data_IF_110012918184
#
_entry.id   IF_110012918184
#
_cell.length_a   1.000
_cell.length_b   1.000
_cell.length_c   1.000
_cell.angle_alpha   90.00
_cell.angle_beta   90.00
_cell.angle_gamma   90.00
#
_symmetry.space_group_name_H-M   'P 1'
#
loop_
_entity.id
_entity.type
_entity.pdbx_description
1 polymer ?
#
# COMPACT_ATOMS: atom_id res chain seq x y z
N UNK A 1 -13.70 -0.17 11.05
CA UNK A 1 -13.13 -1.47 9.79
C UNK A 1 -11.90 -1.48 9.61
N UNK A 2 -11.37 -2.45 10.21
CA UNK A 2 -10.17 -3.05 9.68
C UNK A 2 -9.76 -3.70 8.32
N UNK A 3 -9.17 -3.78 7.74
CA UNK A 3 -8.64 -4.73 7.04
C UNK A 3 -7.33 -5.59 6.80
N UNK A 4 -6.82 -6.33 6.74
CA UNK A 4 -5.72 -7.09 7.10
C UNK A 4 -5.44 -7.50 5.21
N UNK A 5 -3.95 -7.11 5.69
CA UNK A 5 -2.81 -7.53 4.33
C UNK A 5 -2.51 -9.03 4.05
N UNK A 6 -2.44 -9.90 2.74
CA UNK A 6 -2.20 -11.00 2.22
C UNK A 6 -0.82 -11.47 2.79
N UNK A 7 -0.11 -10.43 3.75
CA UNK A 7 1.61 -11.02 3.66
C UNK A 7 1.72 -11.28 4.96
N UNK A 8 1.03 -11.26 5.65
CA UNK A 8 0.68 -12.27 7.00
C UNK A 8 0.67 -13.93 6.92
N UNK A 9 0.30 -14.38 5.20
CA UNK A 9 0.16 -15.60 4.98
C UNK A 9 1.14 -15.91 3.43
N UNK A 10 1.90 -14.62 3.36
CA UNK A 10 2.55 -15.12 1.90
C UNK A 10 2.84 -15.92 0.97
N UNK A 11 3.13 -17.06 1.86
CA UNK A 11 3.83 -18.53 1.41
C UNK A 11 2.86 -19.45 1.50
N UNK A 12 1.38 -19.12 1.83
CA UNK A 12 0.34 -20.15 1.72
C UNK A 12 -0.23 -19.72 0.52
N UNK A 13 -0.95 -20.29 0.01
CA UNK A 13 -2.07 -20.47 -1.42
C UNK A 13 -3.34 -19.46 -1.25
N UNK A 14 -3.21 -18.65 -2.16
CA UNK A 14 -4.62 -17.48 -2.16
C UNK A 14 -5.44 -18.32 -1.42
N UNK A 15 -6.37 -19.33 -1.67
CA UNK A 15 -7.74 -19.91 -1.53
C UNK A 15 -7.84 -20.19 0.11
N UNK A 16 -6.79 -20.59 0.61
CA UNK A 16 -6.39 -20.97 1.85
C UNK A 16 -6.10 -19.72 2.84
N UNK A 17 -5.32 -18.61 2.05
CA UNK A 17 -5.45 -17.47 2.76
C UNK A 17 -6.40 -16.67 3.09
N UNK A 18 -7.83 -16.48 1.62
CA UNK A 18 -8.95 -16.04 2.10
C UNK A 18 -9.89 -16.56 3.01
N UNK A 19 -9.97 -17.96 3.27
CA UNK A 19 -10.66 -18.52 3.86
C UNK A 19 -10.23 -18.27 5.22
N UNK A 20 -8.98 -18.45 6.03
CA UNK A 20 -8.11 -18.08 7.37
C UNK A 20 -8.54 -16.76 7.76
N UNK A 21 -8.53 -15.88 6.56
CA UNK A 21 -8.48 -14.09 7.37
C UNK A 21 -10.09 -14.14 7.44
N UNK A 22 -11.18 -14.83 6.44
CA UNK A 22 -12.85 -14.05 7.17
C UNK A 22 -12.77 -14.85 7.96
N UNK A 23 -12.14 -15.21 8.78
CA UNK A 23 -12.40 -15.89 10.56
C UNK A 23 -11.74 -13.91 11.06
N UNK A 24 -11.18 -13.53 10.62
CA UNK A 24 -10.62 -12.19 11.26
C UNK A 24 -10.84 -11.03 10.91
N UNK A 25 -11.58 -10.66 9.54
CA UNK A 25 -12.03 -9.88 8.61
C UNK A 25 -13.03 -9.95 7.25
N UNK A 26 -13.98 -8.97 6.83
CA UNK A 26 -14.48 -8.55 5.72
C UNK A 26 -13.62 -7.88 5.28
N UNK A 27 -12.70 -7.70 5.07
CA UNK A 27 -11.89 -6.46 3.69
C UNK A 27 -10.51 -6.79 4.43
N UNK A 28 -10.06 -7.39 2.84
CA UNK A 28 -9.06 -8.07 3.12
C UNK A 28 -7.96 -7.19 1.34
N UNK A 29 -6.99 -6.92 1.73
CA UNK A 29 -6.05 -6.59 0.76
C UNK A 29 -5.35 -7.91 0.20
N UNK A 30 -4.92 -7.70 -1.02
CA UNK A 30 -4.17 -9.00 -1.76
C UNK A 30 -2.84 -7.97 -2.03
N UNK A 31 -1.83 -8.73 -1.93
CA UNK A 31 -0.44 -8.53 -2.13
C UNK A 31 -0.57 -9.34 -3.60
N UNK A 32 -0.81 -8.57 -4.76
CA UNK A 32 -1.00 -9.50 -6.15
C UNK A 32 0.18 -10.17 -6.71
N UNK A 33 0.87 -10.67 -6.09
CA UNK A 33 2.58 -11.71 -6.76
C UNK A 33 2.52 -13.69 -6.29
N UNK A 34 3.33 -13.95 -6.84
CA UNK A 34 3.52 -15.33 -5.91
C UNK A 34 2.61 -16.24 -5.86
N UNK A 35 2.46 -16.83 -4.54
CA UNK A 35 1.52 -17.72 -4.76
C UNK A 35 -0.18 -17.04 -4.48
N UNK A 36 -0.02 -15.73 -3.64
CA UNK A 36 -1.30 -14.91 -4.23
C UNK A 36 -1.29 -14.15 -5.66
N UNK A 37 -0.96 -14.72 -6.97
CA UNK A 37 -1.00 -13.75 -8.19
C UNK A 37 -2.28 -14.47 -8.29
N UNK A 38 -3.48 -12.87 -8.62
CA UNK A 38 -4.93 -13.46 -9.14
C UNK A 38 -5.07 -13.96 -10.51
N UNK A 39 -5.49 -14.94 -10.48
CA UNK A 39 -5.65 -15.43 -11.94
C UNK A 39 -6.90 -14.97 -12.29
N UNK A 40 -8.09 -15.12 -11.83
CA UNK A 40 -9.63 -14.50 -12.72
C UNK A 40 -10.35 -13.84 -11.73
N UNK A 41 -10.88 -12.87 -11.69
CA UNK A 41 -11.95 -12.51 -10.91
C UNK A 41 -13.06 -13.41 -9.86
N UNK A 42 -13.34 -14.43 -10.58
CA UNK A 42 -14.33 -15.51 -10.29
C UNK A 42 -14.19 -16.33 -9.02
N UNK A 43 -12.30 -16.27 -8.90
CA UNK A 43 -12.04 -16.46 -7.29
C UNK A 43 -12.48 -16.17 -6.17
N UNK A 44 -12.29 -14.37 -6.39
CA UNK A 44 -12.60 -13.24 -5.15
C UNK A 44 -14.25 -13.07 -5.27
N UNK A 45 -14.86 -13.18 -6.16
CA UNK A 45 -16.44 -13.46 -6.34
C UNK A 45 -16.56 -14.34 -5.57
N UNK A 46 -16.17 -15.72 -5.49
CA UNK A 46 -16.60 -16.71 -4.30
C UNK A 46 -16.65 -16.64 -2.96
N UNK A 47 -16.25 -15.51 -2.60
CA UNK A 47 -16.11 -15.17 -1.24
C UNK A 47 -16.68 -14.00 -1.10
N UNK A 48 -17.39 -13.66 0.37
CA UNK A 48 -18.07 -12.31 0.80
C UNK A 48 -17.20 -11.45 1.11
N UNK A 49 -16.43 -11.05 0.57
CA UNK A 49 -15.20 -9.97 1.42
C UNK A 49 -15.07 -8.78 0.52
N UNK A 50 -14.50 -8.17 0.91
CA UNK A 50 -13.70 -6.41 -0.24
C UNK A 50 -12.59 -6.89 -0.16
N UNK A 51 -12.05 -6.18 -1.40
CA UNK A 51 -10.97 -6.42 -2.03
C UNK A 51 -10.21 -4.91 -2.14
N UNK A 52 -9.03 -4.92 -2.09
CA UNK A 52 -7.78 -4.09 -2.34
C UNK A 52 -6.81 -5.18 -2.79
N UNK A 53 -6.59 -4.26 -3.84
CA UNK A 53 -5.28 -5.03 -4.60
C UNK A 53 -3.71 -4.32 -4.39
N UNK A 54 -2.90 -4.56 -3.85
CA UNK A 54 -1.49 -4.48 -3.60
C UNK A 54 -0.62 -4.62 -4.84
N UNK A 55 -0.23 -4.13 -5.14
CA UNK A 55 1.54 -4.65 -6.45
C UNK A 55 2.28 -4.92 -5.63
N UNK A 56 2.61 -5.93 -6.59
CA UNK A 56 4.39 -6.43 -5.98
C UNK A 56 5.50 -5.45 -5.89
N UNK A 57 5.73 -5.31 -4.37
CA UNK A 57 6.72 -4.10 -4.20
C UNK A 57 7.79 -4.64 -5.06
N UNK A 58 8.78 -3.76 -5.54
CA UNK A 58 9.99 -3.65 -6.53
C UNK A 58 10.07 -4.34 -7.82
N UNK A 59 9.37 -5.07 -8.06
CA UNK A 59 9.21 -5.86 -9.70
C UNK A 59 8.30 -4.79 -10.43
N UNK A 60 7.92 -4.22 -10.16
CA UNK A 60 7.28 -2.80 -11.31
C UNK A 60 7.31 -1.45 -10.81
N UNK A 61 8.20 -0.45 -11.51
CA UNK A 61 8.77 0.52 -11.48
C UNK A 61 8.53 1.71 -12.52
N UNK A 62 7.47 2.46 -12.19
CA UNK A 62 6.87 2.95 -12.83
C UNK A 62 7.50 4.77 -12.99
N UNK A 63 8.98 4.86 -12.15
CA UNK A 63 10.04 5.71 -12.19
C UNK A 63 11.12 5.11 -13.10
N UNK A 64 10.94 4.89 -13.82
CA UNK A 64 11.96 3.61 -14.36
C UNK A 64 12.76 4.76 -15.57
N UNK A 65 13.81 5.31 -15.79
CA UNK A 65 14.22 6.08 -16.40
C UNK A 65 14.74 5.19 -18.12
N UNK A 66 14.90 4.07 -18.16
CA UNK A 66 14.37 3.35 -19.20
C UNK A 66 13.31 3.13 -19.57
N UNK A 67 12.63 3.99 -20.99
CA UNK A 67 11.18 4.36 -21.36
C UNK A 67 10.46 2.62 -21.96
N UNK A 68 11.22 1.92 -22.27
CA UNK A 68 10.43 0.37 -22.40
C UNK A 68 10.10 -0.28 -21.06
N UNK A 69 10.92 0.09 -20.29
CA UNK A 69 10.32 -1.02 -18.54
C UNK A 69 9.57 0.00 -18.18
N UNK A 70 9.65 1.49 -18.08
CA UNK A 70 8.56 2.32 -17.65
C UNK A 70 6.91 2.26 -18.27
N UNK A 71 7.00 1.89 -19.59
CA UNK A 71 5.99 1.58 -20.56
C UNK A 71 5.25 0.19 -20.15
N UNK A 72 6.26 -1.03 -19.44
CA UNK A 72 5.71 -2.10 -19.67
C UNK A 72 5.36 -1.90 -18.15
N UNK A 73 5.91 -1.10 -16.65
CA UNK A 73 5.33 -0.91 -15.52
C UNK A 73 3.55 -0.47 -15.72
N UNK A 74 3.53 0.41 -16.70
CA UNK A 74 2.40 1.23 -16.88
C UNK A 74 1.27 0.09 -17.61
N UNK A 75 2.18 -0.71 -18.39
CA UNK A 75 0.67 -1.60 -18.51
C UNK A 75 0.23 -2.47 -18.02
N UNK A 76 1.71 -3.10 -17.32
CA UNK A 76 1.45 -4.44 -15.84
C UNK A 76 0.39 -3.64 -15.04
N UNK A 77 0.37 -2.47 -14.77
CA UNK A 77 -0.07 -1.44 -13.54
C UNK A 77 -2.42 -1.64 -14.11
N UNK A 78 -2.33 -1.10 -15.18
CA UNK A 78 -3.45 -1.18 -16.57
C UNK A 78 -4.32 -2.15 -16.26
N UNK A 79 -3.31 -3.87 -16.40
CA UNK A 79 -3.98 -4.86 -16.65
C UNK A 79 -4.76 -4.96 -15.57
N UNK A 80 -4.09 -4.68 -14.13
CA UNK A 80 -4.33 -4.51 -12.50
C UNK A 80 -6.36 -3.82 -12.97
N UNK A 81 -6.38 -2.45 -13.03
CA UNK A 81 -7.25 -1.96 -13.21
C UNK A 81 -8.72 -2.52 -13.66
N UNK A 82 -8.19 -2.90 -14.72
CA UNK A 82 -9.17 -3.93 -15.62
C UNK A 82 -9.61 -4.69 -14.88
N UNK A 83 -8.84 -5.70 -14.25
CA UNK A 83 -9.18 -6.70 -13.11
C UNK A 83 -10.10 -6.31 -12.07
N UNK A 84 -9.15 -5.18 -11.66
CA UNK A 84 -10.28 -4.52 -10.04
C UNK A 84 -11.52 -4.02 -10.58
N UNK A 85 -11.39 -3.41 -11.61
CA UNK A 85 -12.94 -2.73 -12.04
C UNK A 85 -14.30 -4.14 -11.76
N UNK A 86 -14.05 -4.78 -12.01
CA UNK A 86 -15.14 -5.85 -12.10
C UNK A 86 -15.32 -6.43 -10.65
N UNK A 87 -14.70 -6.58 -9.77
CA UNK A 87 -14.89 -6.30 -8.14
C UNK A 87 -15.08 -5.36 -7.73
N UNK A 88 -14.82 -3.79 -7.98
CA UNK A 88 -15.07 -3.00 -7.64
C UNK A 88 -13.64 -2.36 -6.55
N UNK A 89 -12.60 -2.75 -6.88
CA UNK A 89 -11.67 -2.94 -5.82
C UNK A 89 -10.66 -1.74 -5.99
N UNK A 90 -10.25 -1.07 -4.92
CA UNK A 90 -9.08 -0.38 -5.13
C UNK A 90 -7.51 -0.74 -5.14
N UNK A 91 -6.59 -0.20 -6.36
CA UNK A 91 -5.36 -0.67 -6.36
C UNK A 91 -4.34 0.29 -5.68
N UNK A 92 -3.08 -0.65 -5.23
CA UNK A 92 -2.39 0.32 -4.23
C UNK A 92 -0.95 0.11 -5.14
N UNK A 93 -0.22 1.08 -5.79
CA UNK A 93 0.74 0.97 -6.22
C UNK A 93 2.04 1.46 -5.69
N UNK A 94 2.91 1.20 -6.00
CA UNK A 94 4.31 2.14 -5.52
C UNK A 94 5.00 2.58 -6.58
N UNK A 95 5.34 4.10 -6.14
CA UNK A 95 5.93 5.29 -7.18
C UNK A 95 7.45 5.09 -7.65
N UNK A 96 7.78 3.23 -7.55
CA UNK A 96 9.42 3.42 -8.04
C UNK A 96 10.24 4.25 -7.27
N UNK A 97 11.38 3.55 -8.22
CA UNK A 97 12.76 4.04 -7.69
C UNK A 97 13.85 4.37 -8.71
N UNK A 98 15.01 4.63 -7.92
CA UNK A 98 16.13 4.50 -9.10
C UNK A 98 17.12 3.66 -8.29
N UNK A 99 18.26 3.39 -8.56
CA UNK A 99 19.80 2.86 -8.38
C UNK A 99 20.90 3.67 -8.16
N UNK A 100 20.23 4.80 -9.03
CA UNK A 100 21.78 6.07 -8.78
C UNK A 100 20.74 7.54 -8.78
N UNK A 101 21.92 7.88 -7.91
CA UNK A 101 21.26 9.63 -7.23
C UNK A 101 21.40 10.16 -8.40
N UNK A 102 22.28 10.15 -9.35
CA UNK A 102 22.19 11.58 -10.50
C UNK A 102 20.74 11.42 -11.51
N UNK A 103 20.57 10.11 -11.36
CA UNK A 103 19.04 9.95 -12.32
C UNK A 103 18.11 10.41 -11.42
N UNK A 104 17.69 10.49 -10.01
CA UNK A 104 17.20 11.16 -9.36
C UNK A 104 16.21 12.14 -10.01
N UNK A 105 16.67 13.20 -10.52
CA UNK A 105 15.63 13.96 -11.86
C UNK A 105 14.60 13.56 -12.88
N UNK A 106 15.85 12.46 -13.28
CA UNK A 106 14.76 12.16 -14.48
C UNK A 106 13.98 10.89 -14.00
N UNK A 107 14.32 10.41 -12.84
CA UNK A 107 13.02 8.86 -12.56
C UNK A 107 11.81 9.54 -12.21
N UNK A 108 11.98 10.65 -11.46
CA UNK A 108 10.72 11.78 -11.20
C UNK A 108 9.99 12.67 -11.92
N UNK A 109 10.73 12.62 -13.12
CA UNK A 109 9.97 12.94 -14.32
C UNK A 109 8.94 12.19 -15.37
N UNK A 110 9.77 10.76 -15.33
CA UNK A 110 9.65 9.64 -15.38
C UNK A 110 8.01 9.29 -14.92
N UNK A 111 8.18 9.35 -13.53
CA UNK A 111 6.92 9.02 -12.45
C UNK A 111 6.17 9.97 -13.00
N UNK A 112 6.12 11.30 -13.22
CA UNK A 112 5.02 12.00 -13.16
C UNK A 112 4.76 11.88 -14.97
N UNK A 113 5.31 11.38 -15.75
CA UNK A 113 4.49 10.78 -17.09
C UNK A 113 3.89 9.31 -16.85
N UNK A 114 4.57 9.07 -15.97
CA UNK A 114 3.50 7.47 -15.39
C UNK A 114 2.52 8.05 -14.79
N UNK A 115 2.29 8.88 -14.05
CA UNK A 115 1.20 9.60 -13.40
C UNK A 115 0.40 10.05 -14.27
N UNK A 116 0.59 10.54 -15.48
CA UNK A 116 -0.93 10.55 -15.99
C UNK A 116 -1.75 9.72 -17.12
N UNK A 117 -0.18 8.94 -17.32
CA UNK A 117 -0.61 7.99 -18.12
C UNK A 117 -1.43 6.62 -17.07
N UNK A 118 -1.18 6.63 -15.79
CA UNK A 118 -1.99 5.62 -14.76
C UNK A 118 -3.41 6.07 -14.80
N UNK A 119 -3.52 7.90 -14.23
CA UNK A 119 -4.77 8.24 -14.22
C UNK A 119 -5.26 8.17 -15.42
N UNK A 120 -5.26 8.35 -16.35
CA UNK A 120 -6.18 8.17 -17.93
C UNK A 120 -6.69 6.62 -18.01
N UNK A 121 -6.24 5.69 -17.56
CA UNK A 121 -6.20 4.73 -17.39
C UNK A 121 -7.08 4.31 -16.30
N UNK A 122 -6.88 4.61 -15.20
CA UNK A 122 -7.39 4.60 -13.93
C UNK A 122 -9.02 5.45 -14.32
N UNK A 123 -9.30 6.42 -15.13
CA UNK A 123 -10.36 6.89 -15.44
C UNK A 123 -11.17 6.01 -16.57
N UNK A 124 -10.67 5.50 -17.32
CA UNK A 124 -11.04 4.42 -18.41
C UNK A 124 -11.75 3.33 -17.77
N UNK A 125 -11.33 2.57 -17.07
CA UNK A 125 -12.05 1.60 -16.13
C UNK A 125 -12.71 1.77 -15.00
N UNK A 126 -12.83 3.33 -14.59
CA UNK A 126 -13.90 3.51 -13.21
C UNK A 126 -13.09 2.99 -11.92
N UNK A 127 -11.67 3.23 -12.06
CA UNK A 127 -11.39 2.41 -10.70
C UNK A 127 -10.44 3.80 -10.03
N UNK A 128 -10.27 3.34 -8.73
CA UNK A 128 -9.39 4.19 -8.11
C UNK A 128 -8.18 3.49 -7.57
N UNK A 129 -7.18 4.18 -7.59
CA UNK A 129 -6.11 4.01 -6.89
C UNK A 129 -4.92 4.54 -6.15
N UNK A 130 -4.06 4.36 -5.50
CA UNK A 130 -2.96 5.15 -4.51
C UNK A 130 -1.86 4.82 -4.61
N UNK A 131 -1.19 5.57 -4.18
CA UNK A 131 0.63 5.71 -4.30
C UNK A 131 0.46 5.03 -2.58
N UNK A 132 1.78 4.33 -2.31
CA UNK A 132 2.15 4.57 -0.98
C UNK A 132 3.22 5.19 -1.28
N UNK A 133 3.89 5.76 0.45
CA UNK A 133 4.94 6.39 0.23
C UNK A 133 5.47 5.01 0.56
N UNK A 134 7.30 5.75 0.39
CA UNK A 134 8.11 4.31 0.24
C UNK A 134 9.23 4.89 1.48
N UNK A 135 10.01 3.76 2.39
CA UNK A 135 10.81 3.71 2.82
C UNK A 135 12.32 4.46 2.67
N UNK A 136 13.10 4.26 3.79
CA UNK A 136 14.16 5.11 4.12
C UNK A 136 15.39 5.07 2.82
N UNK A 137 15.23 4.17 1.55
CA UNK A 137 16.64 3.54 0.86
C UNK A 137 16.56 4.98 -0.19
N UNK A 138 17.89 5.25 -0.40
CA UNK A 138 18.11 6.42 -0.93
C UNK A 138 17.51 5.62 -2.41
N UNK A 139 17.35 7.11 -2.82
CA UNK A 139 16.44 6.56 -4.63
C UNK A 139 15.16 6.21 -4.56
N UNK A 140 14.33 6.04 -3.80
CA UNK A 140 12.76 5.32 -3.69
C UNK A 140 11.93 7.07 -3.62
N UNK A 141 11.11 6.80 -4.45
CA UNK A 141 10.02 7.91 -4.69
C UNK A 141 9.11 8.06 -3.85
N UNK A 142 8.31 9.17 -3.43
CA UNK A 142 7.37 9.77 -2.41
C UNK A 142 7.70 9.34 -1.04
N UNK A 143 8.79 9.52 -0.67
CA UNK A 143 9.58 9.13 0.84
C UNK A 143 9.10 10.67 1.56
N UNK A 144 8.57 11.84 1.65
CA UNK A 144 8.56 12.42 1.83
C UNK A 144 6.91 13.21 1.98
N UNK A 145 6.38 13.83 3.01
CA UNK A 145 4.95 14.55 2.16
C UNK A 145 5.05 15.72 1.35
N UNK A 146 6.20 16.24 0.56
CA UNK A 146 6.75 17.38 -0.16
C UNK A 146 6.46 16.28 -1.22
N UNK A 147 6.96 15.16 -1.60
CA UNK A 147 7.33 14.46 -3.00
C UNK A 147 5.47 14.37 -3.67
N UNK A 148 4.55 14.52 -2.35
CA UNK A 148 3.17 14.29 -2.97
C UNK A 148 2.94 15.15 -3.82
N UNK A 149 2.75 16.65 -3.98
CA UNK A 149 2.10 17.73 -4.16
C UNK A 149 2.95 18.06 -5.26
N UNK A 150 4.37 17.26 -5.65
CA UNK A 150 5.53 18.30 -6.23
C UNK A 150 5.70 16.92 -7.68
N UNK A 151 5.19 15.61 -7.32
CA UNK A 151 5.25 14.25 -8.60
C UNK A 151 4.03 13.91 -8.55
N UNK A 152 3.11 13.86 -7.90
CA UNK A 152 1.84 13.06 -8.32
C UNK A 152 0.40 14.09 -7.56
N UNK A 153 -1.06 13.62 -8.29
CA UNK A 153 -2.13 14.41 -8.05
C UNK A 153 -2.75 13.04 -7.30
N UNK A 154 -2.19 11.84 -7.14
CA UNK A 154 -2.44 10.38 -6.77
C UNK A 154 -2.89 10.52 -4.99
N UNK A 155 -3.96 9.54 -4.68
CA UNK A 155 -3.98 9.75 -3.50
C UNK A 155 -3.10 9.12 -2.66
N UNK A 156 -2.64 8.97 -1.63
CA UNK A 156 -1.85 8.67 -0.46
C UNK A 156 -2.58 7.39 0.34
N UNK A 157 -1.68 6.28 -0.52
CA UNK A 157 -2.27 5.05 0.73
C UNK A 157 -0.75 5.13 2.38
N UNK A 158 -1.21 5.77 3.30
CA UNK A 158 0.20 5.82 4.07
C UNK A 158 0.45 4.96 4.47
N UNK A 159 1.49 4.00 4.49
CA UNK A 159 2.69 3.36 4.94
C UNK A 159 3.11 4.13 6.54
N UNK A 160 2.74 4.05 7.83
CA UNK A 160 3.24 4.33 8.82
C UNK A 160 4.66 3.96 8.94
N UNK A 161 4.85 2.58 8.81
CA UNK A 161 6.07 2.46 9.09
C UNK A 161 7.40 3.08 8.42
N UNK A 162 7.17 3.43 7.06
CA UNK A 162 7.92 4.08 6.10
C UNK A 162 8.12 5.70 6.48
N UNK A 163 7.02 5.97 7.10
CA UNK A 163 6.75 7.28 7.27
C UNK A 163 7.39 7.65 8.64
N UNK A 164 7.31 6.66 9.67
CA UNK A 164 8.40 6.64 10.99
C UNK A 164 9.86 6.54 10.75
N UNK A 165 10.45 5.64 9.83
CA UNK A 165 11.51 5.27 9.64
C UNK A 165 12.48 7.01 8.92
N UNK A 166 11.58 7.50 7.97
CA UNK A 166 11.81 8.83 7.77
C UNK A 166 11.85 9.70 8.59
N UNK A 167 11.33 9.49 9.48
CA UNK A 167 11.38 10.81 10.61
C UNK A 167 10.09 11.77 10.33
N UNK A 168 8.83 11.51 9.28
CA UNK A 168 8.00 12.14 9.08
C UNK A 168 6.45 12.10 9.12
N UNK A 169 6.30 11.05 10.27
CA UNK A 169 5.19 10.36 10.62
C UNK A 169 4.26 11.35 10.79
N UNK A 170 4.97 12.62 11.94
CA UNK A 170 3.98 13.58 12.67
C UNK A 170 2.88 14.28 11.44
N UNK A 171 4.05 14.40 10.15
CA UNK A 171 3.68 15.56 9.05
C UNK A 171 2.67 14.50 8.25
N UNK A 172 2.85 13.79 7.57
CA UNK A 172 1.83 13.03 6.75
C UNK A 172 0.82 13.03 7.54
N UNK A 173 0.41 12.24 8.97
CA UNK A 173 -0.85 12.37 9.77
C UNK A 173 -1.22 14.19 9.30
N UNK A 174 -0.31 15.15 9.40
CA UNK A 174 -1.63 16.57 9.71
C UNK A 174 -1.85 16.87 8.06
N UNK A 175 -0.53 16.81 7.04
CA UNK A 175 -0.60 17.23 5.76
C UNK A 175 -0.94 16.69 4.46
N UNK A 176 -1.28 15.50 4.59
CA UNK A 176 -1.66 14.28 3.51
C UNK A 176 -2.97 13.61 3.80
N UNK A 177 -4.02 14.18 3.40
CA UNK A 177 -5.55 13.63 3.59
C UNK A 177 -5.25 12.23 2.87
N UNK A 178 -4.71 11.24 3.74
CA UNK A 178 -4.70 9.76 3.45
C UNK A 178 -5.88 9.03 4.32
N UNK A 179 -6.19 8.76 2.59
CA UNK A 179 -8.03 7.30 2.91
C UNK A 179 -6.87 5.85 3.59
N UNK A 180 -6.22 5.58 3.21
CA UNK A 180 -5.74 4.35 3.62
C UNK A 180 -3.89 4.41 4.19
N UNK A 181 -4.34 3.77 5.69
CA UNK A 181 -3.08 3.60 6.63
C UNK A 181 -2.71 1.80 6.49
N UNK A 182 -1.92 2.07 6.04
CA UNK A 182 -0.75 0.56 6.92
C UNK A 182 -0.32 0.61 8.22
N UNK A 183 -0.51 -0.14 9.33
CA UNK A 183 -0.76 -0.60 10.03
C UNK A 183 0.18 -2.17 10.43
N UNK A 184 1.18 -1.90 11.39
CA UNK A 184 2.38 -2.58 11.77
C UNK A 184 2.82 -1.56 12.64
N UNK A 185 3.94 -2.27 13.58
CA UNK A 185 4.74 -1.10 14.51
C UNK A 185 6.28 -1.28 13.65
N UNK A 186 6.68 -0.46 14.26
CA UNK A 186 8.45 -0.72 14.09
C UNK A 186 9.46 -0.16 14.73
N UNK A 187 10.50 -0.12 14.73
CA UNK A 187 11.59 0.21 15.57
C UNK A 187 12.26 1.57 14.56
N UNK A 188 12.81 2.74 15.32
CA UNK A 188 12.90 3.49 14.39
C UNK A 188 14.10 3.95 13.02
N UNK A 189 14.72 2.88 13.13
CA UNK A 189 15.61 2.57 12.14
C UNK A 189 15.27 1.13 11.16
N UNK A 190 14.53 0.67 11.42
CA UNK A 190 13.96 -0.64 10.88
C UNK A 190 12.64 -0.66 10.03
N UNK A 191 12.34 -0.94 9.10
CA UNK A 191 11.24 -1.50 8.18
C UNK A 191 10.28 -2.72 8.54
N UNK A 192 10.84 -3.19 9.59
CA UNK A 192 9.96 -4.64 10.61
C UNK A 192 8.49 -3.99 10.23
N UNK A 193 7.73 -5.01 9.83
CA UNK A 193 6.45 -5.47 10.01
C UNK A 193 6.12 -6.31 11.22
N UNK A 194 6.53 -5.62 12.81
CA UNK A 194 5.91 -6.02 14.00
C UNK A 194 4.43 -5.54 14.38
N UNK A 195 4.16 -6.61 15.48
CA UNK A 195 2.70 -6.93 15.96
C UNK A 195 3.40 -5.44 16.85
N UNK A 196 1.37 -4.56 16.56
CA UNK A 196 1.42 -3.61 17.35
C UNK A 196 1.71 -3.66 18.94
N UNK A 197 2.56 -2.61 18.99
CA UNK A 197 2.99 -2.45 20.62
C UNK A 197 4.51 -3.15 21.03
N UNK A 198 4.60 -3.45 19.34
CA UNK A 198 6.73 -4.08 19.68
C UNK A 198 7.27 -3.06 18.98
N UNK A 199 7.40 -1.78 18.46
CA UNK A 199 8.57 -0.86 18.41
C UNK A 199 7.99 0.14 19.01
N UNK A 200 8.07 1.18 18.35
CA UNK A 200 8.19 2.59 18.50
C UNK A 200 7.33 3.42 18.19
N UNK A 201 6.59 2.84 17.37
CA UNK A 201 5.25 4.11 16.97
C UNK A 201 4.10 4.63 17.66
N UNK A 202 3.99 6.02 18.05
CA UNK A 202 3.32 5.99 18.61
C UNK A 202 1.78 6.52 18.44
N UNK A 203 1.22 5.38 18.59
CA UNK A 203 -0.05 4.68 17.91
C UNK A 203 -1.15 5.83 18.27
N UNK A 204 -1.35 6.25 19.57
CA UNK A 204 -2.32 7.29 19.68
C UNK A 204 -2.36 8.81 19.12
N UNK A 205 -0.88 8.79 18.21
CA UNK A 205 -1.16 9.55 17.01
C UNK A 205 -1.40 9.69 15.94
N UNK A 206 -1.30 8.13 15.45
CA UNK A 206 -2.36 7.14 14.35
C UNK A 206 -3.27 7.70 14.39
N UNK A 207 -3.93 7.04 15.69
CA UNK A 207 -5.03 6.81 15.67
C UNK A 207 -5.82 8.22 15.81
N UNK A 208 -5.78 9.23 16.35
CA UNK A 208 -5.60 10.64 15.85
C UNK A 208 -6.01 11.12 14.38
N UNK A 209 -4.53 11.15 13.78
CA UNK A 209 -4.59 11.00 12.32
C UNK A 209 -5.65 10.02 11.47
N UNK A 210 -5.77 8.88 11.59
CA UNK A 210 -6.82 8.22 11.23
C UNK A 210 -8.06 8.52 11.13
N UNK A 211 -8.55 9.01 12.30
CA UNK A 211 -10.02 9.48 13.11
C UNK A 211 -10.28 10.92 12.05
N UNK A 212 -9.11 11.82 12.12
CA UNK A 212 -9.32 13.24 11.54
C UNK A 212 -9.59 12.90 9.81
N UNK A 213 -8.99 11.67 9.19
CA UNK A 213 -9.28 11.91 8.26
C UNK A 213 -10.25 10.93 7.71
N UNK A 214 -10.83 9.91 8.44
CA UNK A 214 -11.85 9.11 8.20
C UNK A 214 -11.37 7.87 7.69
N UNK A 215 -9.83 7.47 7.58
CA UNK A 215 -9.10 6.55 7.16
C UNK A 215 -9.73 5.30 7.44
N UNK A 216 -9.44 4.12 6.87
CA UNK A 216 -9.28 2.68 6.25
C UNK A 216 -7.77 2.21 7.01
N UNK A 217 -8.17 1.51 8.11
CA UNK A 217 -6.51 0.69 8.24
C UNK A 217 -6.25 -0.39 7.75
N UNK A 218 -5.43 -0.85 7.19
CA UNK A 218 -4.70 -2.32 6.87
C UNK A 218 -3.86 -3.47 7.78
N UNK A 219 -4.39 -3.59 8.44
CA UNK A 219 -3.23 -4.56 9.12
C UNK A 219 -1.78 -5.18 8.22
N UNK A 220 -0.77 -4.62 8.45
CA UNK A 220 0.51 -5.62 7.15
C UNK A 220 1.24 -5.74 7.92
N UNK A 221 1.22 -7.01 8.46
CA UNK A 221 2.67 -7.59 9.48
C UNK A 221 2.59 -8.79 9.34
N UNK A 222 3.94 -9.56 9.20
CA UNK A 222 4.48 -10.86 8.90
C UNK A 222 4.07 -12.01 8.91
N UNK A 223 2.88 -12.30 9.88
CA UNK A 223 2.14 -13.46 9.99
C UNK A 223 0.65 -13.84 10.64
N UNK A 224 -0.14 -14.43 10.51
CA UNK A 224 -1.38 -14.35 11.17
C UNK A 224 -1.60 -14.57 12.28
N UNK A 225 -0.52 -14.80 12.91
CA UNK A 225 -0.92 -14.98 14.48
C UNK A 225 -0.76 -13.34 14.68
N UNK A 226 0.01 -12.62 14.41
CA UNK A 226 0.56 -11.08 14.66
C UNK A 226 -0.42 -10.33 13.77
N UNK A 227 -1.13 -10.21 12.80
CA UNK A 227 -2.07 -10.09 12.63
C UNK A 227 -3.26 -9.95 13.81
N UNK A 228 -3.70 -11.41 14.00
CA UNK A 228 -4.53 -11.16 15.30
C UNK A 228 -4.62 -10.58 16.73
N UNK A 229 -3.16 -10.47 16.76
CA UNK A 229 -2.85 -10.02 18.30
C UNK A 229 -2.57 -8.16 18.17
N UNK A 230 -2.44 -7.69 16.63
CA UNK A 230 -2.40 -6.42 16.14
C UNK A 230 -3.96 -5.44 16.56
N UNK A 231 -5.27 -6.68 15.76
CA UNK A 231 -6.29 -6.37 15.90
C UNK A 231 -6.63 -6.10 17.15
N UNK A 232 -6.17 -7.35 18.22
CA UNK A 232 -6.71 -6.80 19.09
C UNK A 232 -6.36 -5.27 20.11
N UNK A 233 -4.63 -5.23 19.67
CA UNK A 233 -4.03 -4.24 20.36
C UNK A 233 -4.45 -2.61 19.91
N UNK A 234 -5.16 -2.71 18.76
CA UNK A 234 -5.81 -1.45 18.14
C UNK A 234 -6.58 -1.07 18.56
N UNK A 235 -7.61 -2.19 19.47
CA UNK A 235 -8.62 -1.71 19.85
C UNK A 235 -8.33 -0.44 21.39
N UNK A 236 -7.08 -0.93 21.63
CA UNK A 236 -6.71 -0.03 23.19
C UNK A 236 -7.07 1.54 22.66
N UNK A 237 -6.10 1.98 20.96
CA UNK A 237 -6.53 2.93 20.72
C UNK A 237 -7.57 3.54 20.15
N UNK A 238 -9.00 3.41 20.35
CA UNK A 238 -10.14 3.03 19.99
C UNK A 238 -10.38 3.11 18.08
N UNK A 239 -9.27 2.00 17.80
CA UNK A 239 -9.20 1.62 16.03
C UNK A 239 -10.06 0.45 15.92
N UNK A 240 -10.92 0.23 15.27
CA UNK A 240 -11.72 -1.02 15.39
C UNK A 240 -12.61 -0.95 13.64
#
# INVERSE_FOLDING_TARGET
MLWISTTCMRDTPLEITLESLGSLTRGIEIVDGGVHRIPAVSLLESYPYKYMIRLPQREINPASILEPVRQAAVSVITERFELASEINAEVVVDPGYTSAGADLLHAKRQLARSCTDLITAADEYGVRFLFRNMGRREGNMVRHPEDLNRVTQIPLALDIGHAHVNGCLPRFLHEAASRVFYLYDSREFSEEHLEIGRGSINFDQVAAGMFANGAKGIIDVGSFRSAHNSLIALRRFGIG
#
